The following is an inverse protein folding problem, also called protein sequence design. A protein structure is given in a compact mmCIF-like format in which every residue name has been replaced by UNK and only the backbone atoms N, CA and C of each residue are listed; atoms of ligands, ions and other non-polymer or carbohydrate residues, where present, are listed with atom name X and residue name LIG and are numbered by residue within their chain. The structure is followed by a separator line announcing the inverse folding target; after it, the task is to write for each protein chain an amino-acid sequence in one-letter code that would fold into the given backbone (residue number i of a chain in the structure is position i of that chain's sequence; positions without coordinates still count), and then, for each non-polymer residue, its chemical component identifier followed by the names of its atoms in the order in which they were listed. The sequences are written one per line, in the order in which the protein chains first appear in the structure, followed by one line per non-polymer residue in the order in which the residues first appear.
data_IF_393391553161
#
_entry.id   IF_393391553161
#
_cell.length_a   1.000
_cell.length_b   1.000
_cell.length_c   1.000
_cell.angle_alpha   90.00
_cell.angle_beta   90.00
_cell.angle_gamma   90.00
#
_symmetry.space_group_name_H-M   'P 1'
#
loop_
_entity.id
_entity.type
_entity.pdbx_description
1 polymer ?
#
# COMPACT_ATOMS: atom_id res chain seq x y z
N UNK A 1 0.18 28.02 -3.50
CA UNK A 1 -0.42 27.25 -1.98
C UNK A 1 -1.73 26.61 -2.69
N UNK A 2 -2.99 27.62 -3.22
CA UNK A 2 -4.22 26.95 -3.70
C UNK A 2 -3.99 25.96 -4.80
N UNK A 3 -2.89 25.85 -5.56
CA UNK A 3 -2.92 25.17 -6.40
C UNK A 3 -2.77 23.44 -5.85
N UNK A 4 -0.94 23.95 -4.77
CA UNK A 4 -0.78 22.42 -4.40
C UNK A 4 -2.15 21.95 -2.91
N UNK A 5 -2.66 23.20 -2.90
CA UNK A 5 -4.11 22.26 -2.07
C UNK A 5 -5.16 21.70 -3.14
N UNK A 6 -5.39 22.02 -4.38
CA UNK A 6 -6.37 21.45 -5.08
C UNK A 6 -5.43 19.65 -5.62
N UNK A 7 -4.23 20.16 -6.12
CA UNK A 7 -3.42 18.88 -6.11
C UNK A 7 -3.81 17.69 -5.15
N UNK A 8 -3.11 17.96 -4.05
CA UNK A 8 -3.45 17.13 -2.57
C UNK A 8 -5.22 16.64 -2.21
N UNK A 9 -6.05 17.25 -3.00
CA UNK A 9 -7.66 16.70 -2.76
C UNK A 9 -7.89 16.45 -3.70
N UNK A 10 -6.94 16.07 -4.87
CA UNK A 10 -6.94 15.34 -6.14
C UNK A 10 -6.64 14.26 -5.94
N UNK A 11 -5.42 14.15 -5.07
CA UNK A 11 -4.59 12.85 -4.32
C UNK A 11 -5.81 12.12 -3.47
N UNK A 12 -6.27 12.77 -3.08
CA UNK A 12 -7.35 12.40 -1.56
C UNK A 12 -7.03 12.19 -0.65
N UNK A 13 -5.99 13.19 -0.60
CA UNK A 13 -5.26 13.58 0.94
C UNK A 13 -6.72 14.23 1.76
N UNK A 14 -7.60 14.44 1.24
CA UNK A 14 -8.75 14.93 2.01
C UNK A 14 -9.32 13.64 2.39
N UNK A 15 -8.91 12.51 2.49
CA UNK A 15 -9.89 11.43 3.61
C UNK A 15 -9.57 11.14 4.94
N UNK A 16 -9.34 12.03 5.73
CA UNK A 16 -8.75 11.70 7.49
C UNK A 16 -10.01 11.54 7.96
N UNK A 17 -10.49 10.27 8.12
CA UNK A 17 -11.86 9.57 8.39
C UNK A 17 -12.17 10.10 10.38
N UNK A 18 -11.14 10.33 10.87
CA UNK A 18 -11.39 10.58 12.59
C UNK A 18 -11.47 11.71 13.33
N UNK A 19 -10.72 12.98 12.49
CA UNK A 19 -10.88 14.13 13.20
C UNK A 19 -11.11 14.94 12.59
N UNK A 20 -11.48 15.36 11.38
CA UNK A 20 -11.31 16.83 10.93
C UNK A 20 -12.37 17.41 11.01
N UNK A 21 -12.24 18.89 10.68
CA UNK A 21 -12.85 19.90 10.74
C UNK A 21 -13.84 19.88 9.23
N UNK A 22 -15.01 20.07 9.48
CA UNK A 22 -15.36 19.88 7.60
C UNK A 22 -15.73 21.81 7.01
N UNK A 23 -15.26 22.74 7.69
CA UNK A 23 -14.80 23.72 7.09
C UNK A 23 -13.42 23.92 7.66
N UNK A 24 -12.79 25.11 6.73
CA UNK A 24 -11.89 25.86 7.09
C UNK A 24 -11.98 26.99 6.75
N UNK A 25 -12.04 28.02 7.93
CA UNK A 25 -12.37 29.43 7.45
C UNK A 25 -11.87 30.02 6.56
N UNK A 26 -11.71 31.03 5.85
CA UNK A 26 -11.35 32.20 4.50
C UNK A 26 -9.91 32.82 4.92
N UNK A 27 -9.90 33.04 6.31
CA UNK A 27 -9.14 34.26 6.51
C UNK A 27 -7.91 33.12 7.21
N UNK A 28 -8.02 32.17 7.45
CA UNK A 28 -6.97 31.10 7.89
C UNK A 28 -6.59 30.08 7.12
N UNK A 29 -7.11 30.09 5.24
CA UNK A 29 -6.42 30.06 4.39
C UNK A 29 -5.52 31.19 3.71
N UNK A 30 -6.12 32.26 3.80
CA UNK A 30 -5.39 33.31 3.66
C UNK A 30 -3.84 33.59 4.44
N UNK A 31 -4.00 33.58 5.33
CA UNK A 31 -2.88 33.69 6.12
C UNK A 31 -1.77 32.19 5.78
N UNK A 32 -2.57 31.27 6.32
CA UNK A 32 -1.79 30.48 6.00
C UNK A 32 -0.98 30.56 4.80
N UNK A 33 -1.37 31.12 3.34
CA UNK A 33 -0.70 31.18 2.07
C UNK A 33 -0.04 32.09 2.04
N UNK A 34 0.09 33.00 3.11
CA UNK A 34 1.10 34.34 2.94
C UNK A 34 2.47 33.95 3.70
N UNK A 35 2.15 33.19 5.20
CA UNK A 35 3.34 32.52 5.36
C UNK A 35 3.98 31.34 4.70
N UNK A 36 3.09 30.51 4.13
CA UNK A 36 3.85 29.28 3.36
C UNK A 36 4.70 29.68 2.18
N UNK A 37 4.13 30.95 1.36
CA UNK A 37 4.99 31.87 0.52
C UNK A 37 5.96 32.19 0.75
N UNK A 38 6.17 32.85 1.98
CA UNK A 38 7.08 33.42 2.89
C UNK A 38 8.19 32.51 3.06
N UNK A 39 7.96 31.24 3.58
CA UNK A 39 8.92 30.57 4.26
C UNK A 39 9.38 29.39 3.02
N UNK A 40 8.61 29.31 1.99
CA UNK A 40 9.15 27.72 0.91
C UNK A 40 8.88 28.42 -0.91
N UNK A 41 8.26 29.85 -0.74
CA UNK A 41 8.41 30.23 -2.28
C UNK A 41 9.73 30.75 -3.07
N UNK A 42 9.95 30.31 -4.10
CA UNK A 42 10.70 30.49 -4.89
C UNK A 42 11.00 32.30 -5.44
N UNK A 43 12.01 32.63 -6.08
CA UNK A 43 12.37 33.99 -6.70
C UNK A 43 11.61 34.20 -7.55
N UNK A 44 10.74 32.71 -8.28
CA UNK A 44 10.20 33.37 -9.72
C UNK A 44 8.53 32.59 -8.85
N UNK A 45 8.12 33.07 -7.56
CA UNK A 45 6.60 33.02 -6.94
C UNK A 45 5.89 31.33 -7.36
N UNK A 46 7.24 30.76 -7.83
CA UNK A 46 6.57 29.35 -7.49
C UNK A 46 6.96 28.47 -5.88
N UNK A 47 6.18 27.43 -5.90
CA UNK A 47 5.84 26.64 -4.66
C UNK A 47 6.77 25.82 -5.07
N UNK A 48 7.75 25.33 -4.29
CA UNK A 48 8.07 23.84 -4.48
C UNK A 48 7.28 22.61 -3.40
N UNK A 49 6.97 21.49 -3.53
CA UNK A 49 6.48 20.33 -2.72
C UNK A 49 7.41 19.40 -3.56
N UNK A 50 7.24 18.69 -2.25
CA UNK A 50 7.84 16.86 -2.63
C UNK A 50 6.73 15.97 -1.66
N UNK A 51 6.59 15.22 -2.69
CA UNK A 51 5.66 14.13 -1.95
C UNK A 51 6.29 12.76 -1.74
N UNK A 52 5.74 12.12 -0.61
CA UNK A 52 6.28 10.86 -0.40
C UNK A 52 5.14 9.44 -0.56
N UNK A 53 5.32 8.91 -1.75
CA UNK A 53 4.09 7.74 -2.21
C UNK A 53 4.51 6.44 -1.67
N UNK A 54 3.56 6.28 -0.76
CA UNK A 54 3.23 4.79 0.01
C UNK A 54 2.31 3.98 -1.26
N UNK A 55 3.01 3.11 -1.80
CA UNK A 55 2.60 1.87 -2.59
C UNK A 55 2.46 0.62 -2.07
N UNK A 56 1.26 0.32 -2.23
CA UNK A 56 0.70 -0.69 -1.44
C UNK A 56 -0.04 -2.22 -2.67
N UNK A 57 0.93 -3.11 -2.81
CA UNK A 57 0.11 -4.28 -3.40
C UNK A 57 -0.37 -5.26 -3.00
N UNK A 58 -1.83 -6.13 -3.47
CA UNK A 58 -2.08 -6.90 -2.62
C UNK A 58 -2.64 -7.42 -3.79
N UNK A 59 -2.44 -8.98 -3.44
CA UNK A 59 -3.03 -10.29 -4.56
C UNK A 59 -4.68 -11.01 -3.47
N UNK A 60 -5.69 -10.69 -3.89
CA UNK A 60 -6.54 -11.95 -4.13
C UNK A 60 -6.47 -12.71 -3.79
N UNK A 61 -6.80 -13.65 -3.03
CA UNK A 61 -6.73 -15.03 -2.87
C UNK A 61 -7.56 -15.72 -4.05
N UNK A 62 -7.52 -16.78 -5.02
CA UNK A 62 -7.81 -17.17 -6.14
C UNK A 62 -8.58 -18.43 -5.22
N UNK A 63 -9.63 -19.00 -5.75
CA UNK A 63 -10.79 -19.99 -5.35
C UNK A 63 -9.69 -21.40 -5.84
N UNK A 64 -9.21 -21.33 -6.96
CA UNK A 64 -8.37 -22.48 -7.18
C UNK A 64 -7.10 -22.77 -6.49
N UNK A 65 -6.57 -22.11 -5.37
CA UNK A 65 -5.33 -21.98 -4.53
C UNK A 65 -5.67 -22.95 -3.65
N UNK A 66 -4.51 -24.02 -3.81
CA UNK A 66 -5.04 -25.18 -3.24
C UNK A 66 -4.54 -24.74 -1.55
N UNK A 67 -5.80 -25.53 -0.87
CA UNK A 67 -5.68 -24.87 0.82
C UNK A 67 -4.75 -25.91 1.31
N UNK A 68 -3.75 -25.60 2.48
CA UNK A 68 -2.84 -26.11 3.05
C UNK A 68 -3.53 -27.44 3.67
N UNK A 69 -2.79 -28.58 3.34
CA UNK A 69 -3.08 -30.11 3.99
C UNK A 69 -3.58 -29.65 5.55
N UNK A 70 -4.55 -30.46 6.48
CA UNK A 70 -4.64 -30.53 7.61
C UNK A 70 -3.51 -30.87 8.39
N UNK A 71 -3.09 -30.35 9.31
CA UNK A 71 -1.77 -30.72 10.43
C UNK A 71 -1.99 -32.25 10.76
N UNK A 72 -1.05 -33.01 10.53
CA UNK A 72 -0.75 -34.66 10.72
C UNK A 72 -1.37 -35.48 9.47
N UNK A 73 -1.56 -34.91 8.27
CA UNK A 73 -2.10 -35.37 7.63
C UNK A 73 -0.89 -36.02 6.83
N UNK A 74 0.10 -35.81 7.08
CA UNK A 74 1.53 -36.75 6.00
C UNK A 74 1.64 -38.22 6.50
N UNK A 75 1.39 -38.55 5.53
CA UNK A 75 1.35 -40.11 5.17
C UNK A 75 2.37 -40.93 5.05
N UNK A 76 3.46 -40.09 4.41
CA UNK A 76 5.23 -40.68 4.26
C UNK A 76 6.17 -39.57 5.20
N UNK A 77 7.08 -40.30 5.70
CA UNK A 77 7.89 -39.62 6.40
C UNK A 77 8.85 -39.00 5.78
N UNK A 78 9.18 -37.45 6.38
CA UNK A 78 10.29 -36.57 5.02
C UNK A 78 11.70 -37.90 5.07
N UNK A 79 11.86 -38.27 6.57
CA UNK A 79 13.35 -39.65 6.60
C UNK A 79 13.61 -40.43 4.78
N UNK A 80 12.44 -40.52 4.51
CA UNK A 80 12.29 -41.80 3.70
C UNK A 80 12.78 -41.32 2.01
N UNK A 81 12.59 -39.94 2.15
CA UNK A 81 12.58 -39.32 0.70
C UNK A 81 13.81 -39.50 -0.25
N UNK A 82 15.00 -40.12 0.40
CA UNK A 82 16.06 -40.56 -0.47
C UNK A 82 16.30 -41.53 -1.09
N UNK A 83 14.85 -42.44 -0.64
CA UNK A 83 14.61 -43.88 -1.45
C UNK A 83 13.81 -43.95 -2.37
N UNK A 84 12.84 -42.42 -2.75
CA UNK A 84 12.27 -42.65 -3.80
C UNK A 84 12.08 -42.43 -5.21
N UNK A 85 13.25 -43.23 -5.53
CA UNK A 85 14.07 -43.28 -6.78
C UNK A 85 13.82 -44.79 -7.15
N UNK A 86 14.02 -45.50 -5.65
CA UNK A 86 13.07 -46.68 -6.35
C UNK A 86 11.78 -47.73 -5.86
N UNK A 87 10.84 -46.00 -5.99
CA UNK A 87 9.70 -46.92 -5.69
C UNK A 87 8.70 -46.18 -7.01
N UNK A 88 9.27 -45.54 -8.23
CA UNK A 88 8.74 -45.54 -9.49
C UNK A 88 8.93 -46.84 -10.58
N UNK A 89 9.78 -47.87 -10.17
CA UNK A 89 9.77 -49.18 -11.01
C UNK A 89 8.81 -50.69 -10.73
N UNK A 90 8.24 -50.19 -9.61
CA UNK A 90 6.74 -51.10 -9.65
C UNK A 90 5.59 -51.03 -10.21
N UNK A 91 5.82 -50.96 -11.25
CA UNK A 91 3.99 -51.30 -12.05
C UNK A 91 3.83 -52.56 -12.39
N UNK A 92 3.47 -53.59 -11.31
CA UNK A 92 2.59 -54.77 -11.42
C UNK A 92 1.46 -54.42 -10.95
N UNK A 93 0.37 -54.87 -12.00
CA UNK A 93 -0.72 -55.78 -12.01
C UNK A 93 -1.64 -55.41 -10.55
#
# INVERSE_FOLDING_TARGET
MFELLEDLRGMGETNVAWNRKPCIQRDSLLAASAIYTDMYGNEDRTIPATFEIIYLIGWKPHESQAKPAKKGSGKISMKTISNLENVKTGTVE
#
